data_IF_209936492432
#
_entry.id   IF_209936492432
#
_cell.length_a   1.000
_cell.length_b   1.000
_cell.length_c   1.000
_cell.angle_alpha   90.00
_cell.angle_beta   90.00
_cell.angle_gamma   90.00
#
_symmetry.space_group_name_H-M   'P 1'
#
loop_
_entity.id
_entity.type
_entity.pdbx_description
1 polymer ?
#
# COMPACT_ATOMS: atom_id res chain seq x y z
N UNK A 1 24.18 -11.55 -6.28
CA UNK A 1 23.58 -11.99 -6.72
C UNK A 1 23.21 -12.00 -8.79
N UNK A 2 24.26 -12.09 -9.21
CA UNK A 2 24.15 -11.89 -10.91
C UNK A 2 23.51 -11.08 -11.48
N UNK A 3 22.99 -10.27 -10.88
CA UNK A 3 22.10 -8.89 -11.87
C UNK A 3 20.74 -9.21 -11.86
N UNK A 4 19.98 -10.91 -10.77
CA UNK A 4 18.87 -11.06 -10.91
C UNK A 4 18.20 -10.51 -9.72
N UNK A 5 17.12 -10.70 -9.76
CA UNK A 5 16.14 -10.06 -8.88
C UNK A 5 14.49 -10.72 -9.24
N UNK A 6 14.12 -11.21 -8.00
CA UNK A 6 12.98 -12.19 -8.09
C UNK A 6 11.53 -11.67 -7.91
N UNK A 7 11.99 -10.70 -6.96
CA UNK A 7 10.53 -9.84 -6.49
C UNK A 7 11.23 -8.43 -6.31
N UNK A 8 10.68 -7.24 -6.32
CA UNK A 8 10.05 -5.70 -5.76
C UNK A 8 9.18 -5.43 -5.30
N UNK A 9 9.60 -5.43 -3.48
CA UNK A 9 8.34 -4.74 -2.92
C UNK A 9 8.59 -3.15 -2.49
N UNK A 10 7.71 -2.34 -3.15
CA UNK A 10 7.39 -0.93 -3.32
C UNK A 10 6.47 -0.75 -1.56
N UNK A 11 6.99 -1.23 -0.45
CA UNK A 11 6.96 -0.71 0.75
C UNK A 11 7.19 1.02 1.17
N UNK A 12 7.93 1.36 1.43
CA UNK A 12 8.30 2.52 2.00
C UNK A 12 7.24 3.88 1.32
N UNK A 13 6.79 4.36 2.72
CA UNK A 13 6.04 5.34 2.25
C UNK A 13 5.60 6.00 3.92
N UNK A 14 4.84 7.13 3.55
CA UNK A 14 4.71 8.02 4.76
C UNK A 14 3.40 8.63 4.70
N UNK A 15 2.85 8.73 5.97
CA UNK A 15 1.00 9.37 6.35
C UNK A 15 1.26 10.36 6.23
N UNK A 16 0.46 10.99 5.06
CA UNK A 16 0.29 12.62 5.18
C UNK A 16 -1.25 13.02 5.40
N UNK A 17 -1.10 13.71 6.41
CA UNK A 17 -3.01 14.25 6.30
C UNK A 17 -2.58 15.46 6.48
N UNK A 18 -3.97 16.06 6.03
CA UNK A 18 -4.07 17.59 6.01
C UNK A 18 -5.93 18.09 5.70
N UNK A 19 -6.30 18.91 6.40
CA UNK A 19 -7.81 19.06 5.65
C UNK A 19 -7.15 19.84 4.52
N UNK A 20 -8.49 19.52 3.80
CA UNK A 20 -8.39 20.60 2.34
C UNK A 20 -8.39 21.67 2.17
N UNK A 21 -8.60 22.61 3.01
CA UNK A 21 -8.19 24.01 3.19
C UNK A 21 -6.71 24.23 3.51
N UNK A 22 -6.21 23.35 4.26
CA UNK A 22 -5.10 23.39 4.82
C UNK A 22 -4.12 22.82 3.98
N UNK A 23 -3.95 22.29 2.43
CA UNK A 23 -3.31 22.05 2.00
C UNK A 23 -1.65 23.41 1.02
N UNK A 24 -0.69 22.13 1.44
CA UNK A 24 0.46 23.70 0.65
C UNK A 24 1.04 22.42 -0.12
N UNK A 25 1.82 23.54 -1.49
CA UNK A 25 1.97 22.53 -2.57
C UNK A 25 3.25 21.63 -2.03
N UNK A 26 4.30 22.27 -0.84
CA UNK A 26 5.57 21.74 -0.43
C UNK A 26 4.94 19.88 0.47
N UNK A 27 4.39 19.80 1.28
CA UNK A 27 3.25 18.33 1.64
C UNK A 27 2.91 17.72 0.38
N UNK A 28 2.08 18.12 -0.93
CA UNK A 28 1.46 17.58 -1.67
C UNK A 28 2.84 17.14 -2.09
N UNK A 29 3.56 17.93 -3.02
CA UNK A 29 5.34 17.26 -3.28
C UNK A 29 5.65 16.39 -2.41
N UNK A 30 5.87 16.45 -1.76
CA UNK A 30 6.49 15.30 -0.49
C UNK A 30 5.92 14.38 -0.36
N UNK A 31 4.57 14.10 -0.62
CA UNK A 31 3.89 12.72 -0.60
C UNK A 31 3.85 12.31 -1.13
N UNK A 32 3.91 12.95 -2.97
CA UNK A 32 3.75 12.31 -4.13
C UNK A 32 5.10 11.63 -4.51
N UNK A 33 6.06 12.70 -3.74
CA UNK A 33 8.03 12.06 -4.20
C UNK A 33 7.79 11.02 -3.26
N UNK A 34 7.70 11.11 -1.60
CA UNK A 34 8.20 9.59 -1.48
C UNK A 34 7.23 8.08 -1.59
N UNK A 35 5.83 8.55 -1.82
CA UNK A 35 5.06 7.55 -2.19
C UNK A 35 4.87 7.29 -3.34
N UNK A 36 4.95 7.58 -4.41
CA UNK A 36 4.71 7.66 -5.81
C UNK A 36 5.61 7.15 -6.63
N UNK A 37 6.61 8.63 -6.91
CA UNK A 37 7.88 8.91 -7.75
C UNK A 37 8.52 7.65 -7.26
N UNK A 38 9.23 7.98 -6.17
CA UNK A 38 9.95 6.65 -5.69
C UNK A 38 9.77 5.65 -5.87
N UNK A 39 8.37 4.88 -5.97
CA UNK A 39 8.01 3.50 -6.35
C UNK A 39 8.51 3.41 -7.90
N UNK A 40 7.64 4.32 -8.69
CA UNK A 40 7.83 4.11 -10.34
C UNK A 40 9.33 4.25 -10.57
N UNK A 41 10.40 5.27 -9.88
CA UNK A 41 11.51 4.81 -10.63
C UNK A 41 12.27 3.77 -10.20
N UNK A 42 12.42 3.62 -8.62
CA UNK A 42 12.71 2.18 -8.49
C UNK A 42 12.39 1.01 -9.17
N UNK A 43 10.98 0.91 -9.54
CA UNK A 43 10.90 -0.27 -10.49
C UNK A 43 11.20 0.02 -11.60
N UNK A 44 11.13 0.78 -12.49
CA UNK A 44 11.82 1.28 -13.72
C UNK A 44 12.92 0.52 -13.68
N UNK A 45 14.06 1.18 -12.69
CA UNK A 45 15.29 0.50 -12.56
C UNK A 45 15.42 -1.27 -11.76
N UNK A 46 14.74 -2.00 -11.70
CA UNK A 46 14.31 -3.37 -11.21
C UNK A 46 13.54 -4.14 -12.66
N UNK A 47 13.20 -3.53 -13.38
CA UNK A 47 12.63 -4.12 -14.86
C UNK A 47 13.81 -4.88 -15.69
N UNK A 48 14.42 -4.50 -15.96
CA UNK A 48 15.82 -5.42 -16.61
C UNK A 48 16.65 -6.62 -15.98
N UNK A 49 16.29 -6.48 -14.33
CA UNK A 49 16.51 -7.38 -13.26
C UNK A 49 15.44 -8.58 -12.73
N UNK A 50 14.58 -7.93 -12.80
CA UNK A 50 13.26 -8.74 -12.89
C UNK A 50 12.79 -9.81 -14.25
N UNK A 51 13.10 -8.98 -15.38
CA UNK A 51 12.81 -9.84 -16.74
C UNK A 51 13.73 -11.27 -16.46
N UNK A 52 14.52 -11.09 -15.93
CA UNK A 52 16.14 -12.35 -15.93
C UNK A 52 15.37 -13.31 -15.43
N UNK A 53 14.25 -13.34 -14.35
CA UNK A 53 13.56 -14.38 -12.95
C UNK A 53 12.13 -14.41 -13.76
N UNK A 54 11.68 -14.10 -14.26
CA UNK A 54 10.39 -13.67 -14.68
C UNK A 54 9.18 -13.07 -13.69
N UNK A 55 10.21 -12.08 -12.72
CA UNK A 55 9.34 -11.96 -11.44
C UNK A 55 8.43 -11.01 -11.17
N UNK A 56 7.96 -10.38 -9.89
CA UNK A 56 7.40 -9.44 -9.81
C UNK A 56 7.56 -8.03 -8.82
N UNK A 57 6.51 -7.36 -9.32
CA UNK A 57 6.66 -5.83 -8.52
C UNK A 57 5.35 -5.53 -7.67
N UNK A 58 5.44 -5.89 -6.59
CA UNK A 58 4.76 -5.11 -5.65
C UNK A 58 4.36 -4.15 -4.43
N UNK A 59 3.25 -3.24 -4.81
CA UNK A 59 2.89 -1.85 -3.99
C UNK A 59 2.16 -2.16 -2.79
N UNK A 60 2.63 -1.48 -2.26
CA UNK A 60 1.98 -1.29 -0.95
C UNK A 60 0.30 -0.10 -1.04
N UNK A 61 -0.49 -0.57 -1.45
CA UNK A 61 -2.15 0.75 -1.54
C UNK A 61 -2.38 0.74 -0.24
N UNK A 62 -3.37 0.93 -0.10
CA UNK A 62 -4.03 1.22 0.84
C UNK A 62 -5.89 1.05 1.01
N UNK A 63 -7.00 0.77 2.43
CA UNK A 63 -8.07 0.71 2.29
C UNK A 63 -8.52 2.31 2.18
N UNK A 64 -7.89 3.05 2.63
CA UNK A 64 -7.99 4.22 1.99
C UNK A 64 -9.07 4.87 0.62
N UNK A 65 -8.49 4.15 -0.48
CA UNK A 65 -8.75 4.36 -1.25
C UNK A 65 -10.91 3.47 -1.29
N UNK A 66 -10.84 2.64 -0.51
CA UNK A 66 -12.10 1.85 -0.13
C UNK A 66 -12.96 2.81 0.50
N UNK A 67 -12.56 3.41 1.61
CA UNK A 67 -13.45 3.72 2.86
C UNK A 67 -12.65 5.33 2.85
N UNK A 68 -13.34 6.63 2.97
CA UNK A 68 -13.01 7.98 3.41
C UNK A 68 -12.70 8.01 4.61
N UNK A 69 -11.55 8.72 5.06
CA UNK A 69 -10.85 8.96 6.29
C UNK A 69 -10.62 10.48 6.54
N UNK A 70 -11.46 11.35 6.46
CA UNK A 70 -11.52 13.12 6.72
C UNK A 70 -9.35 13.35 7.04
N UNK A 71 -9.25 14.45 6.13
CA UNK A 71 -7.55 14.54 6.36
C UNK A 71 -7.02 13.45 5.69
N UNK A 72 -7.51 12.35 5.34
CA UNK A 72 -5.80 11.47 4.21
C UNK A 72 -6.30 11.72 3.28
N UNK A 73 -6.52 12.88 2.55
CA UNK A 73 -6.86 12.77 0.92
C UNK A 73 -5.26 13.05 0.45
N UNK A 74 -4.22 13.57 0.72
CA UNK A 74 -2.83 13.87 0.46
C UNK A 74 -2.24 12.23 0.56
N UNK A 75 -2.61 11.20 1.24
CA UNK A 75 -2.20 10.18 1.69
C UNK A 75 -2.97 9.08 0.68
N UNK A 76 -4.69 9.28 0.69
CA UNK A 76 -5.19 8.16 0.05
C UNK A 76 -5.34 8.49 -1.42
N UNK A 77 -4.66 9.92 -2.05
CA UNK A 77 -4.89 9.85 -3.12
C UNK A 77 -3.60 9.11 -3.97
N UNK A 78 -2.65 9.14 -3.41
CA UNK A 78 -1.23 8.79 -3.64
C UNK A 78 -1.16 7.16 -3.76
N UNK A 79 -2.10 6.57 -2.72
CA UNK A 79 -2.00 4.78 -2.35
C UNK A 79 -3.60 4.68 -3.99
N UNK A 80 -3.81 5.82 -4.24
CA UNK A 80 -5.09 5.72 -5.33
C UNK A 80 -4.04 5.36 -6.53
N UNK A 81 -3.02 6.56 -6.83
CA UNK A 81 -2.39 6.40 -8.00
C UNK A 81 -1.57 4.86 -8.16
N UNK A 82 -1.02 4.21 -6.73
CA UNK A 82 -0.33 2.74 -6.64
C UNK A 82 -1.51 2.03 -7.53
N UNK A 83 -2.70 1.80 -7.26
CA UNK A 83 -3.39 1.12 -7.63
C UNK A 83 -3.44 1.40 -9.20
N UNK A 84 -3.83 2.26 -9.80
CA UNK A 84 -3.57 3.18 -11.43
C UNK A 84 -2.44 2.26 -12.06
N UNK A 85 -1.00 2.93 -11.07
CA UNK A 85 0.05 2.20 -11.88
C UNK A 85 0.20 0.69 -11.96
N UNK A 86 -0.44 0.00 -10.81
CA UNK A 86 -0.43 -1.50 -11.05
C UNK A 86 -0.80 -2.12 -12.07
N UNK A 87 -2.10 -1.69 -12.46
CA UNK A 87 -3.06 -2.09 -13.75
C UNK A 87 -1.77 -1.86 -14.92
N UNK A 88 -1.48 -0.35 -15.11
CA UNK A 88 -0.72 -0.15 -15.98
C UNK A 88 0.42 -0.80 -16.63
N UNK A 89 1.46 -1.09 -15.29
CA UNK A 89 2.80 -1.68 -15.46
C UNK A 89 2.27 -3.37 -15.91
N UNK A 90 1.16 -4.07 -15.22
CA UNK A 90 0.76 -5.23 -15.58
C UNK A 90 1.08 -5.56 -16.60
N UNK A 91 -0.26 -4.78 -17.00
CA UNK A 91 -0.45 -4.88 -19.16
C UNK A 91 1.05 -4.72 -20.21
N UNK A 92 2.14 -3.37 -19.11
CA UNK A 92 3.49 -3.17 -20.62
C UNK A 92 4.26 -4.40 -19.87
N UNK A 93 4.31 -5.02 -18.54
CA UNK A 93 5.54 -5.61 -18.55
C UNK A 93 5.23 -7.02 -18.83
N UNK A 94 3.78 -7.49 -18.81
CA UNK A 94 2.70 -8.97 -18.99
C UNK A 94 3.94 -9.53 -20.38
N UNK A 95 4.13 -8.91 -21.54
CA UNK A 95 4.75 -9.50 -22.65
C UNK A 95 6.42 -9.96 -21.98
N UNK A 96 6.34 -9.72 -20.66
CA UNK A 96 7.91 -9.66 -20.76
C UNK A 96 8.37 -10.32 -19.23
N UNK A 97 7.22 -11.29 -18.89
CA UNK A 97 6.31 -12.00 -17.91
C UNK A 97 6.74 -12.05 -16.77
N UNK A 98 6.80 -10.12 -16.28
CA UNK A 98 6.93 -9.61 -14.77
C UNK A 98 5.51 -9.42 -14.48
N UNK A 99 5.11 -10.21 -13.42
CA UNK A 99 3.56 -9.81 -12.82
C UNK A 99 3.83 -8.47 -11.61
N UNK A 100 2.67 -7.78 -11.34
CA UNK A 100 2.49 -6.81 -11.19
C UNK A 100 1.04 -6.71 -10.10
N UNK A 101 1.39 -6.68 -8.99
CA UNK A 101 -0.01 -6.39 -7.88
C UNK A 101 0.52 -5.78 -6.95
N UNK A 102 -0.72 -4.77 -5.91
CA UNK A 102 -1.10 -4.14 -5.12
C UNK A 102 -1.58 -5.19 -3.74
N UNK A 103 -1.29 -4.37 -2.80
CA UNK A 103 -1.87 -4.83 -1.85
C UNK A 103 -2.90 -3.70 -0.56
N UNK A 104 -3.50 -3.64 -0.66
CA UNK A 104 -5.00 -3.04 0.41
C UNK A 104 -4.62 -2.95 1.67
N UNK A 105 -3.71 -3.07 2.26
CA UNK A 105 -3.87 -2.88 4.07
C UNK A 105 -5.04 -1.93 4.45
N UNK A 106 -5.98 -3.14 5.66
CA UNK A 106 -6.39 -1.97 6.70
C UNK A 106 -5.82 -1.68 7.75
N UNK A 107 -6.62 -1.12 9.17
CA UNK A 107 -5.40 -0.45 10.07
C UNK A 107 -4.34 -2.12 10.30
N UNK A 108 -3.16 -1.57 10.21
CA UNK A 108 -2.23 -2.46 10.98
C UNK A 108 -1.22 -2.48 11.58
N UNK A 109 -0.95 -2.94 12.65
CA UNK A 109 0.16 -2.07 13.80
C UNK A 109 1.33 -2.27 12.87
N UNK A 110 1.74 -0.82 13.04
CA UNK A 110 2.98 -0.14 12.75
C UNK A 110 3.87 0.88 13.41
N UNK A 111 4.51 1.34 13.04
CA UNK A 111 5.49 2.37 13.33
C UNK A 111 5.16 3.44 12.16
N UNK A 112 3.86 3.41 11.42
CA UNK A 112 3.64 4.23 10.38
C UNK A 112 3.47 5.40 11.09
N UNK A 113 2.09 5.46 11.58
CA UNK A 113 1.14 6.59 12.47
C UNK A 113 2.13 7.29 14.05
N UNK A 114 2.89 6.28 14.30
CA UNK A 114 3.85 7.32 15.28
C UNK A 114 4.77 7.89 14.44
N UNK A 115 5.56 7.64 13.27
CA UNK A 115 6.38 8.13 12.69
C UNK A 115 5.66 9.39 11.85
N UNK A 116 4.57 9.41 11.44
CA UNK A 116 3.49 10.83 11.35
C UNK A 116 3.10 11.78 12.27
N UNK A 117 3.49 11.15 13.45
CA UNK A 117 2.95 12.25 14.74
C UNK A 117 1.72 11.84 14.62
N UNK A 118 0.86 10.96 14.31
CA UNK A 118 -0.69 11.22 14.56
C UNK A 118 -1.42 10.48 15.31
N UNK A 119 0.07 10.07 16.60
CA UNK A 119 -0.16 9.49 18.16
C UNK A 119 0.92 9.32 18.50
N UNK A 120 0.92 9.49 19.79
CA UNK A 120 2.16 8.71 20.88
C UNK A 120 2.15 7.13 21.21
N UNK A 121 3.15 6.88 21.57
CA UNK A 121 3.37 5.26 22.29
C UNK A 121 2.34 5.34 23.25
N UNK A 122 1.46 6.08 23.86
CA UNK A 122 0.70 5.86 25.10
C UNK A 122 -0.79 5.74 24.59
N UNK A 123 -0.50 6.36 23.56
CA UNK A 123 -1.85 6.05 22.86
C UNK A 123 -2.48 5.17 21.75
N UNK A 124 -1.51 4.10 21.30
CA UNK A 124 -1.44 3.04 20.16
C UNK A 124 -2.58 2.21 20.64
N UNK A 125 -2.75 1.72 22.38
CA UNK A 125 -4.22 0.76 22.31
C UNK A 125 -4.66 1.30 22.12
N UNK A 126 -5.46 2.53 22.50
CA UNK A 126 -6.76 3.19 22.61
C UNK A 126 -6.61 3.39 21.52
N UNK A 127 -5.84 3.88 20.26
CA UNK A 127 -6.37 4.18 18.92
C UNK A 127 -6.92 2.98 18.17
N UNK A 128 -5.63 2.04 18.21
CA UNK A 128 -6.49 0.51 17.66
C UNK A 128 -6.93 -0.26 17.91
N UNK A 129 -7.97 -0.23 18.96
CA UNK A 129 -8.81 -0.26 19.51
C UNK A 129 -10.15 0.49 19.24
N UNK A 130 -10.36 1.78 18.87
CA UNK A 130 -10.98 2.34 18.61
C UNK A 130 -11.56 2.29 17.02
N UNK A 131 -10.32 1.74 16.02
CA UNK A 131 -10.57 1.17 14.87
C UNK A 131 -10.95 -0.02 14.87
N UNK A 132 -10.66 -1.35 15.73
CA UNK A 132 -11.09 -2.67 15.47
C UNK A 132 -12.19 -2.52 15.37
N UNK A 133 -12.88 -2.05 16.22
CA UNK A 133 -14.71 -2.19 15.57
C UNK A 133 -15.08 -1.89 14.16
N UNK A 134 -14.26 -0.87 13.48
CA UNK A 134 -14.30 -0.84 12.09
C UNK A 134 -14.27 -2.04 10.83
N UNK A 135 -13.61 -2.92 11.34
CA UNK A 135 -13.03 -4.05 10.41
C UNK A 135 -14.11 -4.99 10.97
N UNK A 136 -15.00 -5.37 9.65
CA UNK A 136 -16.09 -6.61 9.85
C UNK A 136 -15.49 -7.91 10.67
N UNK A 137 -14.13 -7.96 10.80
CA UNK A 137 -13.42 -9.19 11.75
C UNK A 137 -13.16 -9.12 12.85
N UNK A 138 -13.46 -7.36 13.25
CA UNK A 138 -13.64 -7.29 15.11
C UNK A 138 -11.71 -6.83 15.19
N UNK A 139 -11.20 -7.00 14.98
CA UNK A 139 -9.80 -6.52 15.22
C UNK A 139 -9.12 -5.77 14.32
N UNK A 140 -7.78 -5.41 14.51
CA UNK A 140 -6.49 -4.51 13.21
C UNK A 140 -6.59 -6.04 12.91
N UNK A 141 -5.06 -5.98 12.36
CA UNK A 141 -4.24 -6.92 11.05
C UNK A 141 -3.01 -6.65 11.71
N UNK A 142 -1.82 -7.42 11.40
CA UNK A 142 -0.79 -7.46 11.92
C UNK A 142 0.11 -6.96 10.53
N UNK A 143 1.32 -6.77 10.44
CA UNK A 143 2.47 -6.95 9.31
C UNK A 143 2.81 -8.23 8.42
N UNK A 144 2.76 -9.00 9.75
CA UNK A 144 2.90 -10.57 9.12
C UNK A 144 1.61 -11.34 8.15
N UNK A 145 0.27 -10.97 8.57
CA UNK A 145 -0.52 -11.13 7.83
C UNK A 145 -0.44 -10.19 6.25
N UNK A 146 0.45 -9.07 6.32
CA UNK A 146 0.29 -8.43 5.04
C UNK A 146 1.32 -9.08 4.07
N UNK A 147 2.26 -9.42 5.38
CA UNK A 147 3.69 -10.22 4.60
C UNK A 147 3.07 -11.08 3.93
N UNK A 148 2.32 -12.10 4.37
CA UNK A 148 2.05 -13.75 3.91
C UNK A 148 1.11 -13.12 2.37
N UNK A 149 0.38 -12.25 2.40
CA UNK A 149 -0.42 -11.42 1.45
C UNK A 149 0.28 -11.33 0.39
N UNK A 150 1.66 -10.72 0.90
CA UNK A 150 2.41 -10.51 -0.40
C UNK A 150 3.39 -11.60 -0.99
N UNK A 151 4.18 -12.37 0.38
CA UNK A 151 4.31 -13.79 -0.48
C UNK A 151 3.58 -14.29 -1.56
N UNK A 152 2.40 -14.66 -1.23
CA UNK A 152 1.45 -15.27 -1.88
C UNK A 152 1.34 -14.77 -3.38
N UNK A 153 1.05 -12.94 -3.63
CA UNK A 153 1.55 -12.66 -4.82
C UNK A 153 2.61 -12.61 -5.62
N UNK A 154 4.14 -12.81 -5.24
CA UNK A 154 4.98 -13.03 -5.20
C UNK A 154 5.05 -14.62 -5.83
N UNK A 155 4.65 -15.48 -5.40
CA UNK A 155 4.88 -16.68 -5.85
C UNK A 155 3.68 -17.15 -6.36
N UNK A 156 2.46 -16.18 -6.85
CA UNK A 156 1.70 -17.25 -7.75
C UNK A 156 1.36 -16.50 -9.20
N UNK A 157 2.06 -17.86 -9.95
CA UNK A 157 2.58 -16.68 -11.58
C UNK A 157 1.60 -17.28 -12.03
N UNK A 158 -0.48 -16.81 -11.95
CA UNK A 158 -1.19 -16.51 -12.65
C UNK A 158 -2.38 -15.38 -12.23
N UNK A 159 -1.38 -14.66 -11.16
CA UNK A 159 -1.90 -13.34 -10.84
C UNK A 159 -0.80 -12.03 -11.43
N UNK A 160 -1.25 -11.26 -12.12
CA UNK A 160 -0.72 -10.16 -12.10
C UNK A 160 -2.32 -9.05 -12.25
N UNK A 161 -1.87 -7.41 -12.41
CA UNK A 161 -2.80 -6.63 -12.17
C UNK A 161 -4.22 -6.63 -11.57
N UNK A 162 -3.80 -7.00 -10.64
CA UNK A 162 -4.61 -7.28 -9.16
C UNK A 162 -4.36 -6.21 -8.25
N UNK A 163 -5.59 -5.31 -7.17
CA UNK A 163 -5.52 -5.02 -6.01
C UNK A 163 -5.91 -5.89 -5.43
N UNK A 164 -5.58 -6.45 -3.74
CA UNK A 164 -5.89 -7.23 -3.41
C UNK A 164 -5.98 -6.77 -1.93
N UNK A 165 -7.25 -6.61 -1.26
CA UNK A 165 -7.81 -6.21 -0.19
C UNK A 165 -7.45 -6.81 0.83
N UNK A 166 -6.73 -6.64 2.35
CA UNK A 166 -5.98 -7.17 3.02
C UNK A 166 -6.72 -6.29 4.38
N UNK A 167 -7.72 -6.76 4.42
CA UNK A 167 -8.27 -5.14 5.13
C UNK A 167 -9.47 -5.77 6.63
N UNK A 168 -9.19 -7.02 6.78
CA UNK A 168 -10.23 -7.60 7.89
C UNK A 168 -11.89 -6.78 7.38
N UNK A 169 -11.87 -6.26 6.09
CA UNK A 169 -13.34 -6.28 6.08
C UNK A 169 -13.59 -4.53 6.18
N UNK A 170 -12.83 -3.74 6.88
CA UNK A 170 -12.75 -2.34 6.91
C UNK A 170 -13.36 -1.64 5.57
N UNK A 171 -12.61 -1.73 4.36
CA UNK A 171 -13.37 -1.59 2.88
C UNK A 171 -14.57 -1.65 2.63
N UNK A 172 -15.63 -2.75 3.51
CA UNK A 172 -17.04 -3.02 3.44
C UNK A 172 -17.93 -1.55 3.57
N UNK A 173 -17.59 -0.74 4.79
CA UNK A 173 -18.66 -0.16 5.00
C UNK A 173 -19.35 -0.26 6.13
N UNK A 174 -19.15 -1.61 6.62
CA UNK A 174 -19.69 -2.19 7.66
C UNK A 174 -20.04 -1.82 9.14
N UNK A 175 -20.99 -1.44 9.53
CA UNK A 175 -21.40 -0.80 10.99
C UNK A 175 -21.48 -2.23 11.72
N UNK A 176 -21.25 -2.51 12.77
CA UNK A 176 -21.57 -3.63 13.82
C UNK A 176 -23.11 -2.99 14.05
N UNK A 177 -24.02 -3.73 13.76
CA UNK A 177 -25.46 -3.84 14.44
C UNK A 177 -25.47 -3.83 15.73
#
# INVERSE_FOLDING_TARGET
HGGKLDALVNNAANMYRQPVDGYTEEHLREAFETNVISAMMLSSVAVPHLEKTEGSIIFIGSTHTRRAFPGASPYATTKAALEGLTKVMAAELGPRKIRVGCILPGAVITELNLRAGLFSEDEIESRYSAVAGLHALGRVGTAEEVAESIAHLVQSEWITGVALEVDGGIGLGASSF
#
